data_IF_034331843886
#
_entry.id   IF_034331843886
#
_cell.length_a   1.000
_cell.length_b   1.000
_cell.length_c   1.000
_cell.angle_alpha   90.00
_cell.angle_beta   90.00
_cell.angle_gamma   90.00
#
_symmetry.space_group_name_H-M   'P 1'
#
loop_
_entity.id
_entity.type
_entity.pdbx_description
1 polymer ?
#
# COMPACT_ATOMS: atom_id res chain seq x y z
N UNK A 1 -22.67 -7.50 4.24
CA UNK A 1 -21.32 -6.95 4.27
C UNK A 1 -20.56 -7.35 5.47
N UNK A 2 -18.87 -7.49 5.26
CA UNK A 2 -18.27 -8.06 6.53
C UNK A 2 -17.39 -7.27 6.77
N UNK A 3 -17.55 -7.06 8.36
CA UNK A 3 -16.50 -6.21 9.34
C UNK A 3 -15.59 -6.93 10.06
N UNK A 4 -14.36 -6.00 9.65
CA UNK A 4 -13.45 -6.50 10.77
C UNK A 4 -13.09 -5.06 11.66
N UNK A 5 -14.13 -4.23 11.89
CA UNK A 5 -13.28 -3.35 12.43
C UNK A 5 -13.62 -1.97 11.70
N UNK A 6 -13.36 -1.31 12.69
CA UNK A 6 -12.45 0.04 11.57
C UNK A 6 -11.53 0.08 10.55
N UNK A 7 -11.66 0.27 9.63
CA UNK A 7 -10.93 0.36 8.19
C UNK A 7 -9.13 1.48 9.20
N UNK A 8 -8.50 1.31 8.73
CA UNK A 8 -7.80 3.07 9.06
C UNK A 8 -6.43 2.76 8.04
N UNK A 9 -6.10 3.91 7.73
CA UNK A 9 -5.05 4.78 6.65
C UNK A 9 -3.33 3.58 6.69
N UNK A 10 -3.11 3.45 5.85
CA UNK A 10 -1.39 2.49 5.39
C UNK A 10 -0.60 3.42 4.37
N UNK A 11 0.07 3.51 4.76
CA UNK A 11 1.36 4.12 3.98
C UNK A 11 1.74 2.98 3.34
N UNK A 12 1.87 2.66 1.90
CA UNK A 12 2.71 1.99 0.75
C UNK A 12 3.39 2.67 0.41
N UNK A 13 4.89 2.61 1.16
CA UNK A 13 6.03 2.84 -0.40
C UNK A 13 6.92 1.86 -1.28
N UNK A 14 6.43 2.24 -2.39
CA UNK A 14 6.45 1.20 -3.36
C UNK A 14 7.84 1.86 -3.97
N UNK A 15 8.49 0.75 -5.18
CA UNK A 15 9.45 0.97 -6.37
C UNK A 15 8.60 1.27 -7.44
N UNK A 16 7.92 1.58 -8.21
CA UNK A 16 7.40 1.91 -9.17
C UNK A 16 8.69 1.14 -10.58
N UNK A 17 7.79 0.66 -11.41
CA UNK A 17 7.97 -0.12 -12.48
C UNK A 17 8.71 1.09 -13.64
N UNK A 18 7.94 2.22 -14.13
CA UNK A 18 8.09 2.90 -15.30
C UNK A 18 8.85 3.98 -14.48
N UNK A 19 9.35 4.16 -13.38
CA UNK A 19 10.31 4.96 -12.95
C UNK A 19 11.67 5.30 -13.13
N UNK A 20 12.37 6.28 -13.60
CA UNK A 20 13.86 6.03 -13.97
C UNK A 20 14.30 7.19 -12.89
N UNK A 21 15.53 6.73 -12.35
CA UNK A 21 16.09 7.69 -11.32
C UNK A 21 15.73 7.49 -9.77
N UNK A 22 15.16 6.19 -9.33
CA UNK A 22 15.14 5.40 -8.28
C UNK A 22 13.96 6.39 -7.74
N UNK A 23 12.90 6.87 -8.02
CA UNK A 23 12.25 7.44 -7.26
C UNK A 23 11.02 6.70 -6.82
N UNK A 24 10.82 7.28 -5.70
CA UNK A 24 9.57 6.03 -5.03
C UNK A 24 8.32 6.55 -4.99
N UNK A 25 7.58 5.47 -5.10
CA UNK A 25 6.17 5.90 -4.74
C UNK A 25 5.26 5.81 -3.56
N UNK A 26 4.20 6.41 -3.66
CA UNK A 26 3.65 6.50 -1.99
C UNK A 26 2.29 6.40 -2.35
N UNK A 27 1.51 4.66 -1.63
CA UNK A 27 0.10 5.17 -2.00
C UNK A 27 -0.55 4.65 -0.52
N UNK A 28 -1.78 5.35 -0.87
CA UNK A 28 -2.62 5.35 0.72
C UNK A 28 -3.84 4.12 0.28
N UNK A 29 -3.72 3.21 1.24
CA UNK A 29 -4.73 2.09 1.56
C UNK A 29 -5.57 2.26 2.50
N UNK A 30 -6.67 2.19 2.35
CA UNK A 30 -7.59 1.38 3.68
C UNK A 30 -7.55 0.09 3.96
N UNK A 31 -7.48 0.03 5.58
CA UNK A 31 -7.19 -1.32 5.53
C UNK A 31 -7.13 -1.83 6.87
N UNK A 32 -7.89 -2.75 7.86
CA UNK A 32 -7.57 -3.04 8.78
C UNK A 32 -6.36 -3.66 9.81
N UNK A 33 -5.82 -4.35 8.94
CA UNK A 33 -4.33 -4.77 9.00
C UNK A 33 -3.23 -3.97 8.20
N UNK A 34 -1.65 -4.33 8.54
CA UNK A 34 -0.87 -4.45 7.29
C UNK A 34 -1.01 -5.35 6.52
N UNK A 35 -1.28 -6.35 6.80
CA UNK A 35 -1.72 -7.98 6.29
C UNK A 35 -2.37 -7.25 4.80
N UNK A 36 -3.99 -7.06 5.50
CA UNK A 36 -4.55 -6.43 4.18
C UNK A 36 -4.49 -5.28 3.70
N UNK A 37 -3.94 -4.17 3.84
CA UNK A 37 -3.42 -3.46 3.16
C UNK A 37 -2.47 -3.33 2.22
N UNK A 38 -1.26 -4.90 2.22
CA UNK A 38 -0.48 -5.44 1.27
C UNK A 38 -1.39 -5.96 0.22
N UNK A 39 -2.40 -6.54 0.31
CA UNK A 39 -3.70 -7.57 -0.12
C UNK A 39 -4.19 -6.33 -1.23
N UNK A 40 -4.56 -5.27 -0.68
CA UNK A 40 -5.39 -4.43 -1.28
C UNK A 40 -4.36 -3.51 -2.17
N UNK A 41 -3.15 -3.14 -1.52
CA UNK A 41 -2.41 -2.77 -2.71
C UNK A 41 -1.79 -3.40 -3.75
N UNK A 42 -1.14 -4.79 -3.56
CA UNK A 42 -1.44 -5.43 -4.12
C UNK A 42 -2.38 -5.52 -5.41
N UNK A 43 -3.68 -5.86 -5.15
CA UNK A 43 -4.81 -6.16 -6.26
C UNK A 43 -4.14 -4.34 -6.99
N UNK A 44 -4.67 -3.50 -6.39
CA UNK A 44 -4.90 -1.69 -7.04
C UNK A 44 -3.42 -1.74 -8.03
N UNK A 45 -2.09 -2.20 -7.57
CA UNK A 45 -1.19 -1.89 -7.97
C UNK A 45 -0.53 -2.54 -8.74
N UNK A 46 -1.71 -3.89 -8.93
CA UNK A 46 -1.41 -5.02 -10.07
C UNK A 46 -0.16 -4.77 -11.41
N UNK A 47 1.14 -4.79 -11.52
CA UNK A 47 1.64 -4.76 -12.71
C UNK A 47 2.45 -3.49 -12.53
N UNK A 48 1.84 -2.17 -11.61
CA UNK A 48 2.99 -1.24 -11.53
C UNK A 48 3.93 -1.13 -10.55
N UNK A 49 4.39 -1.93 -9.56
CA UNK A 49 5.59 -2.00 -8.90
C UNK A 49 6.33 -2.87 -8.92
N UNK A 50 7.59 -2.73 -8.57
CA UNK A 50 8.42 -3.79 -8.85
C UNK A 50 8.47 -4.74 -7.23
N UNK A 51 8.83 -4.09 -6.29
CA UNK A 51 8.76 -4.30 -4.66
C UNK A 51 8.43 -3.02 -3.74
N UNK A 52 7.59 -3.55 -2.63
CA UNK A 52 7.46 -2.61 -1.86
C UNK A 52 8.45 -2.13 -0.80
N UNK A 53 8.90 -1.10 -0.60
CA UNK A 53 9.69 -0.63 0.73
C UNK A 53 9.54 -1.27 2.03
N UNK A 54 8.26 -0.43 2.15
CA UNK A 54 7.43 -0.67 3.76
C UNK A 54 6.04 -0.13 3.58
N UNK A 55 5.51 -0.67 4.15
CA UNK A 55 4.20 -0.94 4.69
C UNK A 55 3.85 0.01 5.96
N UNK A 56 3.19 1.25 6.31
CA UNK A 56 3.29 1.67 8.17
C UNK A 56 1.71 2.42 7.89
N UNK A 57 1.21 2.49 9.23
CA UNK A 57 -0.06 2.97 9.44
C UNK A 57 -0.18 4.46 9.94
N UNK A 58 -0.69 5.42 9.29
CA UNK A 58 -0.88 6.55 9.50
C UNK A 58 -1.35 6.92 10.79
N UNK A 59 -0.86 7.59 11.39
CA UNK A 59 -1.25 8.07 12.56
C UNK A 59 -1.65 9.71 12.36
N UNK A 60 -3.09 9.84 12.57
CA UNK A 60 -2.96 10.72 12.86
C UNK A 60 -3.19 11.90 14.11
#
# INVERSE_FOLDING_TARGET
>A
MSFYGPTETWKVVYFPIDKTGGQMGVALVEACSEHHAMINFRQQYAGQYTTVKKCEKLIK
#
